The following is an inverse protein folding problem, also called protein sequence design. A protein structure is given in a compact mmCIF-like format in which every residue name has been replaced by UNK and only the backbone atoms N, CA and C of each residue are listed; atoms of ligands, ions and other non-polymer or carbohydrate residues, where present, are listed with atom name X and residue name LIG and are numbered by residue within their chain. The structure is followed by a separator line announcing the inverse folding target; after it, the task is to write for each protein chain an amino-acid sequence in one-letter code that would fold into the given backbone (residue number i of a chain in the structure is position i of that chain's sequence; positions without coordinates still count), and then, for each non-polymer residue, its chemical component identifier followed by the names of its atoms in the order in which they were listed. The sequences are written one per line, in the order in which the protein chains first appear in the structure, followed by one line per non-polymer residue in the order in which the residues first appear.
data_IF_961614594904
#
_entry.id   IF_961614594904
#
_cell.length_a   1.000
_cell.length_b   1.000
_cell.length_c   1.000
_cell.angle_alpha   90.00
_cell.angle_beta   90.00
_cell.angle_gamma   90.00
#
_symmetry.space_group_name_H-M   'P 1'
#
loop_
_entity.id
_entity.type
_entity.pdbx_description
1 polymer ?
#
# COMPACT_ATOMS: atom_id res chain seq x y z
N UNK A 1 -42.79 -47.79 -12.76
CA UNK A 1 -43.05 -46.67 -12.49
C UNK A 1 -41.63 -46.17 -12.74
N UNK A 2 -40.97 -45.88 -13.66
CA UNK A 2 -39.83 -45.15 -13.89
C UNK A 2 -40.26 -43.65 -13.50
N UNK A 3 -39.26 -43.29 -12.74
CA UNK A 3 -39.21 -41.51 -11.66
C UNK A 3 -38.15 -40.86 -12.44
N UNK A 4 -38.41 -40.10 -13.72
CA UNK A 4 -36.96 -39.18 -13.88
C UNK A 4 -36.38 -38.25 -13.03
N UNK A 5 -35.08 -38.68 -12.46
CA UNK A 5 -34.04 -37.98 -12.18
C UNK A 5 -34.35 -36.64 -12.56
N UNK A 6 -34.79 -35.57 -12.29
CA UNK A 6 -34.72 -34.44 -12.30
C UNK A 6 -33.18 -33.69 -11.97
N UNK A 7 -32.74 -34.07 -13.00
CA UNK A 7 -31.51 -33.20 -12.88
C UNK A 7 -31.81 -31.60 -12.69
N UNK A 8 -30.94 -30.69 -11.80
CA UNK A 8 -31.71 -29.49 -11.47
C UNK A 8 -30.59 -28.69 -12.49
N UNK A 9 -31.80 -28.48 -13.69
CA UNK A 9 -31.18 -27.67 -15.06
C UNK A 9 -31.13 -26.06 -13.99
N UNK A 10 -31.32 -25.61 -13.19
CA UNK A 10 -31.32 -24.25 -12.94
C UNK A 10 -30.01 -23.36 -12.23
N UNK A 11 -29.51 -24.65 -11.50
CA UNK A 11 -28.03 -24.76 -10.88
C UNK A 11 -26.96 -24.67 -11.79
N UNK A 12 -27.17 -25.37 -12.86
CA UNK A 12 -26.02 -25.18 -13.96
C UNK A 12 -26.18 -23.94 -15.07
N UNK A 13 -27.46 -23.11 -15.12
CA UNK A 13 -27.78 -22.40 -15.61
C UNK A 13 -27.33 -20.83 -15.04
N UNK A 14 -27.65 -20.97 -13.61
CA UNK A 14 -26.85 -20.29 -13.19
C UNK A 14 -25.13 -20.16 -12.65
N UNK A 15 -24.65 -21.37 -12.69
CA UNK A 15 -22.73 -21.27 -13.09
C UNK A 15 -22.83 -20.78 -14.11
N UNK A 16 -23.37 -21.70 -14.99
CA UNK A 16 -22.82 -20.97 -16.84
C UNK A 16 -23.39 -19.58 -17.03
N UNK A 17 -24.47 -18.83 -16.59
CA UNK A 17 -24.47 -17.29 -16.84
C UNK A 17 -23.40 -16.51 -15.83
N UNK A 18 -23.15 -17.16 -14.51
CA UNK A 18 -21.98 -16.32 -13.96
C UNK A 18 -20.56 -16.62 -14.52
N UNK A 19 -20.17 -17.58 -14.78
CA UNK A 19 -19.02 -17.68 -15.54
C UNK A 19 -19.10 -16.79 -17.23
N UNK A 20 -20.31 -16.68 -17.85
CA UNK A 20 -19.73 -15.67 -18.66
C UNK A 20 -19.90 -13.94 -18.88
N UNK A 21 -20.46 -13.74 -17.69
CA UNK A 21 -20.35 -12.31 -16.82
C UNK A 21 -19.06 -12.51 -16.60
N UNK A 22 -18.40 -13.56 -16.21
CA UNK A 22 -16.93 -13.02 -16.12
C UNK A 22 -15.79 -13.32 -17.03
N UNK A 23 -16.32 -13.73 -18.11
CA UNK A 23 -15.19 -13.96 -19.23
C UNK A 23 -15.40 -12.34 -20.07
N UNK A 24 -17.07 -11.60 -20.02
CA UNK A 24 -17.03 -10.42 -20.54
C UNK A 24 -16.88 -9.50 -19.88
N UNK A 25 -16.49 -9.34 -18.50
CA UNK A 25 -15.55 -8.41 -17.58
C UNK A 25 -14.39 -8.97 -18.19
N UNK A 26 -13.93 -9.64 -17.65
CA UNK A 26 -12.84 -10.12 -18.78
C UNK A 26 -12.07 -9.79 -19.87
N UNK A 27 -12.60 -9.75 -21.19
CA UNK A 27 -12.68 -9.37 -22.18
C UNK A 27 -12.27 -7.86 -22.46
N UNK A 28 -13.80 -7.12 -21.68
CA UNK A 28 -13.47 -5.81 -21.42
C UNK A 28 -12.29 -4.89 -21.11
N UNK A 29 -11.87 -5.92 -20.14
CA UNK A 29 -10.78 -5.22 -19.32
C UNK A 29 -9.23 -5.46 -19.59
N UNK A 30 -9.21 -6.54 -20.92
CA UNK A 30 -7.94 -7.18 -21.74
C UNK A 30 -8.35 -5.61 -22.94
N UNK A 31 -9.40 -5.74 -23.74
CA UNK A 31 -9.28 -4.61 -24.54
C UNK A 31 -8.84 -2.96 -24.27
N UNK A 32 -9.62 -2.93 -23.00
CA UNK A 32 -9.16 -1.61 -21.96
C UNK A 32 -8.00 -1.19 -22.20
N UNK A 33 -7.03 -2.01 -21.21
CA UNK A 33 -5.66 -2.61 -21.06
C UNK A 33 -4.58 -2.23 -22.64
N UNK A 34 -4.78 -2.75 -23.78
CA UNK A 34 -4.24 -3.17 -24.85
C UNK A 34 -4.21 -1.66 -25.45
N UNK A 35 -5.70 -0.74 -25.25
CA UNK A 35 -5.94 0.69 -25.65
C UNK A 35 -5.05 1.73 -24.64
N UNK A 36 -4.93 1.12 -23.68
CA UNK A 36 -4.04 2.30 -22.60
C UNK A 36 -2.62 2.31 -22.85
N UNK A 37 -2.28 3.58 -22.57
CA UNK A 37 -0.58 3.46 -22.43
C UNK A 37 -0.15 2.83 -20.88
N UNK A 38 0.82 2.91 -20.94
CA UNK A 38 1.54 2.05 -19.63
C UNK A 38 1.18 3.10 -18.64
N UNK A 39 1.40 4.66 -19.19
CA UNK A 39 1.50 5.80 -18.19
C UNK A 39 0.05 5.94 -17.33
N UNK A 40 -0.43 5.56 -18.06
CA UNK A 40 -2.07 6.06 -17.68
C UNK A 40 -3.01 4.62 -17.16
N UNK A 41 -2.08 3.88 -16.66
CA UNK A 41 -2.70 2.55 -16.16
C UNK A 41 -2.58 2.56 -14.70
N UNK A 42 -3.90 2.31 -14.30
CA UNK A 42 -4.15 2.26 -12.99
C UNK A 42 -3.27 1.43 -11.96
N UNK A 43 -2.98 2.21 -10.94
CA UNK A 43 -2.13 1.33 -9.75
C UNK A 43 -2.96 0.20 -9.34
N UNK A 44 -2.59 -1.15 -9.25
CA UNK A 44 -3.47 -2.22 -8.50
C UNK A 44 -2.94 -2.61 -6.88
N UNK A 45 -4.02 -2.05 -6.54
CA UNK A 45 -3.55 -2.05 -4.27
C UNK A 45 -3.55 -3.46 -4.56
N UNK A 46 -3.24 -3.63 -2.98
CA UNK A 46 -3.36 -5.13 -2.39
C UNK A 46 -4.50 -5.46 -2.06
N UNK A 47 -5.07 -6.51 -2.39
CA UNK A 47 -5.84 -7.65 -2.17
C UNK A 47 -5.94 -8.23 -0.70
N UNK A 48 -7.23 -8.69 -0.20
CA UNK A 48 -6.56 -9.49 0.84
C UNK A 48 -6.68 -10.66 -0.25
N UNK A 49 -5.78 -11.72 0.88
CA UNK A 49 -5.31 -13.26 0.41
C UNK A 49 -6.78 -14.22 0.97
N UNK A 50 -8.33 -13.41 0.77
CA UNK A 50 -9.27 -14.42 1.42
C UNK A 50 -9.86 -15.60 -0.04
N UNK A 51 -11.05 -16.45 1.08
CA UNK A 51 -11.25 -17.76 -0.13
C UNK A 51 -11.83 -17.46 -1.34
N UNK A 52 -12.93 -16.39 -1.33
CA UNK A 52 -13.45 -15.78 -2.21
C UNK A 52 -12.34 -15.37 -3.69
N UNK A 53 -11.88 -14.21 -2.79
CA UNK A 53 -10.78 -13.48 -3.98
C UNK A 53 -9.53 -14.66 -4.75
N UNK A 54 -8.94 -15.66 -4.30
CA UNK A 54 -9.02 -17.03 -4.53
C UNK A 54 -9.41 -17.81 -5.72
N UNK A 55 -10.95 -18.21 -5.46
CA UNK A 55 -11.73 -18.73 -6.32
C UNK A 55 -11.92 -17.93 -7.03
N UNK A 56 -11.61 -16.48 -7.69
CA UNK A 56 -12.16 -15.85 -8.91
C UNK A 56 -10.92 -15.86 -9.72
N UNK A 57 -9.79 -15.46 -8.67
CA UNK A 57 -8.71 -15.65 -9.99
C UNK A 57 -8.41 -17.35 -10.40
N UNK A 58 -8.47 -17.92 -9.44
CA UNK A 58 -8.67 -19.45 -9.84
C UNK A 58 -9.66 -20.04 -11.38
N UNK A 59 -11.31 -19.16 -11.06
CA UNK A 59 -11.87 -19.63 -11.97
C UNK A 59 -11.70 -18.65 -13.30
N UNK A 60 -10.86 -17.48 -13.84
CA UNK A 60 -10.35 -17.28 -14.51
C UNK A 60 -9.44 -17.71 -15.30
N UNK A 61 -8.51 -18.91 -14.79
CA UNK A 61 -7.33 -19.41 -15.06
C UNK A 61 -7.75 -20.13 -16.16
N UNK A 62 -8.59 -20.93 -16.59
CA UNK A 62 -9.19 -21.93 -18.15
C UNK A 62 -9.30 -20.53 -18.81
N UNK A 63 -10.17 -19.38 -18.64
CA UNK A 63 -10.31 -18.47 -19.79
C UNK A 63 -9.19 -17.74 -20.10
N UNK A 64 -8.36 -17.48 -19.79
CA UNK A 64 -6.69 -16.79 -20.19
C UNK A 64 -6.21 -17.90 -21.04
N UNK A 65 -6.13 -19.29 -21.32
CA UNK A 65 -5.64 -19.90 -22.01
C UNK A 65 -5.81 -19.92 -23.29
N UNK A 66 -7.13 -19.26 -24.02
CA UNK A 66 -7.29 -18.44 -25.20
C UNK A 66 -6.20 -17.28 -25.54
N UNK A 67 -6.59 -16.22 -24.25
CA UNK A 67 -6.03 -14.86 -25.41
C UNK A 67 -4.14 -15.10 -24.61
N UNK A 68 -3.83 -16.01 -24.03
CA UNK A 68 -2.37 -15.99 -23.75
C UNK A 68 -2.00 -16.97 -24.74
N UNK A 69 -2.67 -17.75 -25.38
CA UNK A 69 -2.03 -18.69 -26.67
C UNK A 69 -2.27 -17.90 -27.67
N UNK A 70 -3.30 -16.77 -27.95
CA UNK A 70 -3.49 -15.62 -28.80
C UNK A 70 -1.66 -14.88 -28.87
N UNK A 71 -1.03 -14.29 -27.39
CA UNK A 71 -0.24 -13.48 -27.76
C UNK A 71 1.27 -13.90 -28.09
N UNK A 72 1.74 -12.68 -29.17
CA UNK A 72 2.78 -12.68 -29.87
C UNK A 72 4.04 -12.37 -29.04
N UNK A 73 3.88 -11.57 -28.03
CA UNK A 73 5.13 -10.77 -27.72
C UNK A 73 4.99 -10.90 -26.23
N UNK A 74 6.10 -10.30 -25.34
CA UNK A 74 6.17 -10.16 -23.60
C UNK A 74 4.90 -8.94 -23.16
N UNK A 75 5.13 -7.97 -24.38
CA UNK A 75 3.92 -7.20 -24.10
C UNK A 75 2.61 -7.17 -24.60
N UNK A 76 2.11 -7.93 -25.25
CA UNK A 76 0.71 -8.31 -25.23
C UNK A 76 0.60 -9.22 -23.79
N UNK A 77 1.66 -9.87 -23.23
CA UNK A 77 1.11 -10.82 -22.73
C UNK A 77 1.25 -9.68 -21.35
N UNK A 78 2.02 -9.04 -20.85
CA UNK A 78 1.80 -8.16 -20.10
C UNK A 78 0.26 -7.37 -19.64
N UNK A 79 -0.38 -7.13 -21.41
CA UNK A 79 -1.54 -6.62 -21.37
C UNK A 79 -2.60 -7.35 -20.96
N UNK A 80 -2.40 -8.53 -20.87
CA UNK A 80 -3.49 -9.84 -20.91
C UNK A 80 -3.54 -9.75 -19.44
N UNK A 81 -2.26 -10.05 -18.83
CA UNK A 81 -2.19 -10.24 -17.30
C UNK A 81 -2.56 -9.09 -16.79
N UNK A 82 -2.01 -7.55 -16.74
CA UNK A 82 -2.37 -6.98 -16.47
C UNK A 82 -4.20 -6.40 -16.77
N UNK A 83 -4.61 -6.67 -17.23
CA UNK A 83 -6.57 -6.47 -17.74
C UNK A 83 -7.16 -7.60 -16.88
N UNK A 84 -6.17 -9.00 -17.03
CA UNK A 84 -6.79 -9.71 -16.16
C UNK A 84 -7.15 -9.37 -14.23
N UNK A 85 -5.87 -8.49 -14.01
CA UNK A 85 -5.75 -8.38 -12.88
C UNK A 85 -6.82 -7.02 -12.70
N UNK A 86 -7.23 -6.22 -13.60
CA UNK A 86 -8.56 -5.62 -13.21
C UNK A 86 -9.60 -6.00 -13.30
N UNK A 87 -9.73 -7.14 -14.37
CA UNK A 87 -10.86 -8.16 -14.74
C UNK A 87 -11.48 -8.27 -12.65
N UNK A 88 -10.60 -8.85 -12.24
CA UNK A 88 -10.42 -9.61 -10.28
C UNK A 88 -10.64 -8.62 -9.97
N UNK A 89 -10.73 -7.27 -9.94
CA UNK A 89 -10.94 -6.05 -8.85
C UNK A 89 -12.24 -5.96 -9.13
N UNK A 90 -13.06 -5.33 -11.19
CA UNK A 90 -14.22 -5.78 -11.04
C UNK A 90 -15.43 -6.57 -10.19
N UNK A 91 -15.03 -7.62 -10.91
CA UNK A 91 -16.08 -8.96 -9.98
C UNK A 91 -15.85 -8.77 -8.28
N UNK A 92 -14.50 -8.38 -7.84
CA UNK A 92 -14.47 -8.63 -6.42
C UNK A 92 -15.38 -6.75 -5.92
N UNK A 93 -15.70 -6.17 -6.61
CA UNK A 93 -16.03 -4.86 -6.63
C UNK A 93 -15.03 -3.56 -5.64
N UNK A 94 -13.75 -4.30 -6.16
CA UNK A 94 -12.74 -3.49 -5.01
C UNK A 94 -12.43 -1.84 -5.82
N UNK A 95 -12.40 -1.07 -5.18
CA UNK A 95 -12.35 0.22 -6.12
C UNK A 95 -10.72 0.47 -6.50
N UNK A 96 -10.40 0.76 -7.49
CA UNK A 96 -9.32 1.10 -7.96
C UNK A 96 -8.97 2.32 -7.83
N UNK A 97 -7.82 3.00 -7.25
CA UNK A 97 -7.55 4.50 -7.27
C UNK A 97 -7.42 4.79 -8.70
N UNK A 98 -7.78 6.14 -9.07
CA UNK A 98 -7.28 6.89 -10.26
C UNK A 98 -5.84 7.00 -10.16
N UNK A 99 -5.23 7.05 -11.11
CA UNK A 99 -3.71 7.58 -11.84
C UNK A 99 -3.58 9.06 -11.38
N UNK A 100 -2.66 8.94 -10.55
CA UNK A 100 -1.75 10.17 -9.46
C UNK A 100 -2.55 10.67 -8.34
N UNK A 101 -3.72 9.82 -7.58
CA UNK A 101 -4.19 10.28 -6.26
C UNK A 101 -3.41 9.51 -5.29
N UNK A 102 -2.42 10.15 -4.71
CA UNK A 102 -1.84 9.47 -3.80
C UNK A 102 -2.86 9.85 -2.43
N UNK A 103 -3.46 9.01 -1.85
CA UNK A 103 -4.51 9.37 -1.00
C UNK A 103 -3.47 9.19 0.21
N UNK A 104 -2.86 10.11 0.80
CA UNK A 104 -2.32 10.17 2.32
C UNK A 104 -3.29 9.84 3.61
N UNK A 105 -3.02 8.54 3.67
CA UNK A 105 -4.02 8.39 4.92
C UNK A 105 -3.99 9.34 5.75
N UNK A 106 -4.81 9.99 6.01
CA UNK A 106 -5.01 11.26 7.07
C UNK A 106 -4.97 10.30 8.52
N UNK A 107 -4.03 10.20 9.52
CA UNK A 107 -4.41 9.44 10.47
C UNK A 107 -5.39 10.11 11.37
N UNK A 108 -6.76 9.45 10.76
CA UNK A 108 -8.19 10.72 11.43
C UNK A 108 -8.30 9.93 12.84
N UNK A 109 -8.28 11.13 13.53
CA UNK A 109 -8.41 10.99 15.18
C UNK A 109 -9.38 10.21 15.59
N UNK A 110 -9.57 8.98 16.14
CA UNK A 110 -10.61 8.23 16.34
C UNK A 110 -11.82 9.41 17.31
N UNK A 111 -12.92 8.53 16.92
CA UNK A 111 -14.08 9.48 17.24
C UNK A 111 -14.43 9.34 18.99
N UNK A 112 -13.45 8.06 20.04
CA UNK A 112 -13.81 8.21 20.95
C UNK A 112 -12.94 9.05 21.78
N UNK A 113 -11.52 9.83 20.86
CA UNK A 113 -10.42 10.85 21.58
C UNK A 113 -11.05 12.20 21.28
N UNK A 114 -11.79 12.48 20.29
CA UNK A 114 -12.14 14.15 20.06
C UNK A 114 -13.59 13.64 20.66
N UNK A 115 -14.18 12.84 21.20
CA UNK A 115 -15.73 13.01 22.43
C UNK A 115 -15.30 13.59 23.68
N UNK A 116 -13.70 12.71 24.06
CA UNK A 116 -13.27 13.28 25.63
C UNK A 116 -12.58 14.93 25.30
N UNK A 117 -11.68 14.79 24.15
CA UNK A 117 -11.11 16.23 23.95
C UNK A 117 -12.40 17.50 23.72
N UNK A 118 -13.43 17.00 23.33
CA UNK A 118 -14.51 18.03 23.03
C UNK A 118 -15.28 18.36 25.09
N UNK A 119 -15.26 17.15 25.78
CA UNK A 119 -15.32 17.24 26.73
C UNK A 119 -14.35 18.15 27.95
N UNK A 120 -13.40 17.62 27.45
CA UNK A 120 -12.37 18.57 27.93
C UNK A 120 -12.35 20.70 27.51
N UNK A 121 -12.79 20.50 26.72
CA UNK A 121 -13.00 22.37 26.14
C UNK A 121 -14.25 22.52 26.36
N UNK A 122 -15.41 21.68 26.46
CA UNK A 122 -16.44 22.43 26.97
C UNK A 122 -16.38 22.56 28.75
N UNK A 123 -15.68 21.89 29.26
CA UNK A 123 -15.12 22.05 30.98
C UNK A 123 -14.29 23.34 30.97
N UNK A 124 -13.34 23.56 30.28
CA UNK A 124 -12.24 24.78 30.39
C UNK A 124 -13.34 25.92 30.21
N UNK A 125 -13.92 25.99 29.02
CA UNK A 125 -14.66 27.56 28.99
C UNK A 125 -15.76 27.49 29.48
N UNK A 126 -16.52 26.48 30.68
CA UNK A 126 -17.15 26.54 31.95
C UNK A 126 -16.67 27.32 32.77
N UNK A 127 -15.59 26.86 32.86
CA UNK A 127 -14.13 27.35 33.81
C UNK A 127 -13.69 28.50 33.69
N UNK A 128 -13.33 29.32 32.81
CA UNK A 128 -13.43 30.56 32.38
C UNK A 128 -14.19 31.21 32.42
N UNK A 129 -15.60 30.95 32.28
CA UNK A 129 -16.63 31.90 32.62
C UNK A 129 -17.30 31.65 34.09
N UNK A 130 -17.19 30.79 35.10
CA UNK A 130 -17.20 30.72 36.56
C UNK A 130 -16.09 31.87 37.28
N UNK A 131 -14.95 31.69 36.72
CA UNK A 131 -13.82 32.29 37.20
C UNK A 131 -14.27 33.70 36.98
N UNK A 132 -14.48 34.19 35.57
CA UNK A 132 -14.86 35.48 35.13
C UNK A 132 -16.54 36.03 35.83
N UNK A 133 -16.92 35.19 36.13
CA UNK A 133 -18.90 35.77 37.05
C UNK A 133 -18.17 36.08 38.57
N UNK A 134 -17.05 35.37 39.35
CA UNK A 134 -16.45 35.44 40.96
C UNK A 134 -15.74 36.25 40.81
N UNK A 135 -15.27 36.87 39.53
CA UNK A 135 -14.02 38.36 39.26
C UNK A 135 -15.24 40.39 38.80
N UNK A 136 -16.87 39.47 39.73
CA UNK A 136 -17.85 40.84 39.36
C UNK A 136 -17.94 41.32 38.02
N UNK A 137 -18.15 40.16 37.27
CA UNK A 137 -18.60 40.22 35.88
C UNK A 137 -19.64 39.81 35.56
N UNK A 138 -20.79 40.85 35.66
CA UNK A 138 -22.53 40.40 35.40
C UNK A 138 -22.57 40.32 33.72
N UNK A 139 -22.13 40.40 32.87
CA UNK A 139 -22.34 40.25 31.41
C UNK A 139 -23.61 38.98 31.34
N UNK A 140 -24.49 39.27 30.86
CA UNK A 140 -25.80 38.72 30.52
C UNK A 140 -25.57 37.48 29.93
N UNK A 141 -24.74 37.04 29.12
CA UNK A 141 -23.88 36.00 28.35
C UNK A 141 -23.77 35.13 29.54
N UNK A 142 -22.41 35.65 30.60
CA UNK A 142 -22.20 34.54 31.50
C UNK A 142 -23.47 34.56 32.55
N UNK A 143 -23.88 35.23 32.86
CA UNK A 143 -25.11 34.77 34.00
C UNK A 143 -25.86 33.78 33.33
N UNK A 144 -26.32 33.57 32.25
CA UNK A 144 -27.10 32.64 31.69
C UNK A 144 -26.02 31.36 31.79
N UNK A 145 -25.09 31.43 31.53
CA UNK A 145 -24.57 30.33 31.09
C UNK A 145 -23.83 29.44 32.83
N UNK A 146 -24.01 30.42 33.72
CA UNK A 146 -23.56 30.13 35.12
C UNK A 146 -24.93 29.61 35.87
N UNK A 147 -26.06 30.62 35.38
CA UNK A 147 -27.47 29.66 35.25
C UNK A 147 -27.84 28.69 35.17
N UNK A 148 -27.40 27.75 33.90
CA UNK A 148 -27.55 26.87 33.35
C UNK A 148 -27.02 25.64 33.99
N UNK A 149 -25.46 25.90 34.30
CA UNK A 149 -24.53 25.26 35.12
C UNK A 149 -24.93 24.21 36.39
N UNK A 150 -25.77 25.38 37.07
CA UNK A 150 -26.69 24.91 38.32
C UNK A 150 -27.68 24.62 38.44
N UNK A 151 -28.47 24.66 36.89
CA UNK A 151 -30.18 24.41 36.55
C UNK A 151 -30.04 22.76 37.43
N UNK A 152 -30.92 22.92 38.00
CA UNK A 152 -31.52 21.28 38.88
C UNK A 152 -30.39 21.51 39.77
N UNK A 153 -29.43 22.19 40.39
CA UNK A 153 -29.25 22.49 41.91
C UNK A 153 -29.97 23.03 42.30
N UNK A 154 -29.91 22.56 43.99
CA UNK A 154 -30.52 23.65 44.78
C UNK A 154 -29.87 25.08 45.40
N UNK A 155 -28.84 25.59 44.12
CA UNK A 155 -28.29 26.54 44.24
C UNK A 155 -28.35 27.88 43.69
N UNK A 156 -29.02 28.69 44.49
CA UNK A 156 -29.16 30.26 44.35
C UNK A 156 -28.16 31.06 44.09
N UNK A 157 -28.19 32.04 42.92
CA UNK A 157 -26.96 33.04 42.87
C UNK A 157 -27.27 34.00 43.89
N UNK A 158 -27.56 34.00 44.23
CA UNK A 158 -28.19 35.41 45.69
C UNK A 158 -27.77 34.77 47.14
N UNK A 159 -27.36 33.37 47.30
CA UNK A 159 -26.75 32.72 48.81
C UNK A 159 -25.85 33.14 49.34
N UNK A 160 -25.06 33.48 50.27
CA UNK A 160 -24.20 34.32 50.84
C UNK A 160 -22.75 33.18 50.20
N UNK A 161 -23.35 32.10 50.62
CA UNK A 161 -22.47 30.95 50.16
C UNK A 161 -21.82 30.91 48.47
N UNK A 162 -22.07 31.31 47.87
CA UNK A 162 -22.27 30.71 46.26
C UNK A 162 -20.83 31.17 46.01
N UNK A 163 -19.85 32.23 46.33
CA UNK A 163 -18.45 31.58 46.37
C UNK A 163 -18.05 30.67 46.72
N UNK A 164 -18.35 29.68 47.86
CA UNK A 164 -17.87 28.51 48.33
C UNK A 164 -18.37 27.47 47.07
N UNK A 165 -19.37 27.40 46.74
CA UNK A 165 -19.84 26.64 45.63
C UNK A 165 -19.48 26.79 44.44
N UNK A 166 -19.10 27.94 43.82
CA UNK A 166 -18.75 28.12 42.75
C UNK A 166 -17.04 27.59 42.77
N UNK A 167 -16.35 27.66 43.65
CA UNK A 167 -14.47 27.09 43.83
C UNK A 167 -15.13 25.63 44.42
N UNK A 168 -15.79 24.73 44.47
CA UNK A 168 -16.12 23.49 44.65
C UNK A 168 -16.46 22.90 42.93
N UNK A 169 -17.23 23.80 42.03
CA UNK A 169 -17.41 24.04 41.40
C UNK A 169 -16.44 23.68 39.95
N UNK A 170 -15.42 24.56 40.13
CA UNK A 170 -14.43 24.83 39.71
C UNK A 170 -13.68 23.67 39.58
N UNK A 171 -13.31 23.21 41.56
CA UNK A 171 -12.46 21.98 41.62
C UNK A 171 -13.19 20.95 40.83
N UNK A 172 -14.14 20.15 41.17
CA UNK A 172 -14.97 19.29 40.02
C UNK A 172 -14.75 19.07 38.63
N UNK A 173 -14.58 20.27 38.23
CA UNK A 173 -14.60 20.20 36.55
C UNK A 173 -13.00 20.08 36.74
N UNK A 174 -11.92 20.85 37.33
CA UNK A 174 -10.38 20.54 37.15
C UNK A 174 -10.40 19.04 37.25
N UNK A 175 -10.76 18.54 38.49
CA UNK A 175 -11.02 16.94 38.69
C UNK A 175 -11.26 15.99 37.55
N UNK A 176 -12.36 16.75 37.08
CA UNK A 176 -13.32 15.91 35.67
C UNK A 176 -11.90 15.86 34.27
N UNK A 177 -11.49 17.18 34.55
CA UNK A 177 -11.02 17.32 33.43
C UNK A 177 -9.58 16.36 33.27
N UNK A 178 -9.19 16.18 34.73
CA UNK A 178 -7.64 15.37 34.74
C UNK A 178 -7.84 13.72 35.10
N UNK A 179 -8.97 13.33 35.33
CA UNK A 179 -9.47 11.84 34.99
C UNK A 179 -10.03 11.78 33.55
N UNK A 180 -10.51 13.22 32.62
CA UNK A 180 -10.60 12.45 31.26
C UNK A 180 -9.38 12.80 30.66
N UNK A 181 -8.41 13.64 30.48
CA UNK A 181 -6.78 13.36 30.11
C UNK A 181 -6.38 11.73 30.49
N UNK A 182 -6.09 11.30 31.89
CA UNK A 182 -6.06 10.26 32.02
C UNK A 182 -6.36 9.05 31.34
N UNK A 183 -7.71 9.24 31.10
CA UNK A 183 -8.31 8.43 29.92
C UNK A 183 -7.88 8.54 28.54
N UNK A 184 -7.62 9.62 27.91
CA UNK A 184 -6.91 9.71 26.82
C UNK A 184 -6.00 8.85 26.68
N UNK A 185 -4.66 9.44 28.17
CA UNK A 185 -3.42 8.85 27.69
C UNK A 185 -3.42 6.97 28.07
N UNK A 186 -4.64 6.51 29.05
CA UNK A 186 -4.36 5.14 29.20
C UNK A 186 -4.92 4.48 28.05
N UNK A 187 -6.02 4.68 27.21
CA UNK A 187 -6.65 4.26 25.77
C UNK A 187 -5.53 4.70 24.74
N UNK A 188 -4.64 5.69 24.31
CA UNK A 188 -3.63 6.16 23.90
C UNK A 188 -2.67 4.84 24.01
N UNK A 189 -2.26 4.40 25.25
CA UNK A 189 -1.01 3.63 25.14
C UNK A 189 -1.69 2.19 25.20
N UNK A 190 -2.78 1.77 25.94
CA UNK A 190 -3.49 0.32 25.53
C UNK A 190 -3.52 0.17 23.65
N UNK A 191 -4.04 1.08 23.16
CA UNK A 191 -3.84 0.92 21.20
C UNK A 191 -2.60 0.94 21.28
N UNK A 192 -1.50 1.55 21.72
CA UNK A 192 -0.91 1.55 20.78
C UNK A 192 0.45 0.24 21.34
N UNK A 193 0.09 -0.05 22.72
CA UNK A 193 0.55 -1.75 22.90
C UNK A 193 -0.18 -2.73 22.45
N UNK A 194 -1.45 -2.72 22.02
CA UNK A 194 -2.39 -3.58 21.28
C UNK A 194 -1.31 -3.67 19.86
N UNK A 195 -1.71 -2.72 19.24
CA UNK A 195 -0.70 -2.35 17.74
C UNK A 195 0.76 -3.06 17.78
N UNK A 196 1.62 -2.54 18.93
CA UNK A 196 2.93 -2.75 18.90
C UNK A 196 3.00 -4.62 19.13
N UNK A 197 2.49 -5.31 19.97
CA UNK A 197 1.86 -6.55 20.04
C UNK A 197 1.74 -7.67 19.04
N UNK A 198 0.50 -6.91 18.35
CA UNK A 198 0.17 -7.44 16.70
C UNK A 198 1.20 -7.72 15.70
N UNK A 199 1.86 -6.41 16.10
CA UNK A 199 3.08 -6.32 15.15
C UNK A 199 4.04 -7.28 15.54
N UNK A 200 4.69 -7.29 16.74
CA UNK A 200 5.66 -8.20 17.06
C UNK A 200 5.49 -9.24 16.58
N UNK A 201 4.06 -9.68 17.18
CA UNK A 201 3.20 -10.93 16.60
C UNK A 201 3.80 -11.63 14.84
N UNK A 202 3.58 -10.60 13.88
CA UNK A 202 3.12 -10.32 13.06
C UNK A 202 4.60 -10.63 11.72
N UNK A 203 5.72 -9.27 12.60
CA UNK A 203 6.91 -8.44 11.51
C UNK A 203 7.38 -7.96 13.38
N UNK A 204 8.37 -9.01 13.39
CA UNK A 204 9.47 -8.51 14.43
C UNK A 204 10.46 -7.50 13.57
N UNK A 205 10.93 -7.23 12.81
CA UNK A 205 11.71 -6.69 12.24
C UNK A 205 11.14 -5.35 11.98
N UNK A 206 9.63 -4.81 11.37
CA UNK A 206 9.23 -3.84 11.32
C UNK A 206 8.87 -3.14 12.91
N UNK A 207 8.59 -3.69 13.77
CA UNK A 207 8.62 -3.43 15.00
C UNK A 207 9.71 -2.48 15.40
N UNK A 208 10.96 -3.57 15.24
CA UNK A 208 12.08 -3.17 15.53
C UNK A 208 12.63 -1.65 14.72
N UNK A 209 12.65 -1.85 13.66
CA UNK A 209 12.79 -0.49 13.05
C UNK A 209 11.83 0.79 13.24
N UNK A 210 10.59 0.73 13.67
CA UNK A 210 9.85 1.80 14.02
C UNK A 210 10.32 1.84 15.28
N UNK A 211 10.73 1.33 16.15
CA UNK A 211 11.43 2.18 17.66
C UNK A 211 12.62 2.84 17.55
N UNK A 212 13.41 2.18 16.67
CA UNK A 212 15.25 2.81 16.11
C UNK A 212 14.79 3.75 15.57
N UNK A 213 14.27 3.91 14.67
CA UNK A 213 13.60 4.91 13.61
C UNK A 213 12.18 5.72 13.82
N UNK A 214 11.98 6.62 15.32
CA UNK A 214 10.79 7.14 15.02
C UNK A 214 10.30 8.08 14.13
N UNK A 215 11.56 8.85 13.43
CA UNK A 215 10.99 9.89 12.84
C UNK A 215 11.61 9.98 11.65
N UNK A 216 12.65 9.33 10.88
CA UNK A 216 12.96 8.96 9.44
C UNK A 216 11.87 10.12 8.55
N UNK A 217 10.25 10.01 8.67
CA UNK A 217 9.39 10.14 8.13
C UNK A 217 8.38 11.06 8.52
N UNK A 218 8.71 11.95 9.30
CA UNK A 218 8.17 13.22 9.68
C UNK A 218 8.57 14.61 9.77
N UNK A 219 7.86 15.59 8.96
CA UNK A 219 8.05 16.73 9.12
C UNK A 219 9.47 17.21 8.58
N UNK A 220 10.47 16.28 8.35
CA UNK A 220 11.07 17.80 7.96
C UNK A 220 10.97 18.00 6.29
N UNK A 221 11.41 18.21 5.37
CA UNK A 221 11.08 19.12 4.21
C UNK A 221 12.49 18.35 3.37
N UNK A 222 11.55 17.48 2.36
CA UNK A 222 12.20 17.02 1.07
C UNK A 222 13.13 17.73 0.48
N UNK A 223 14.39 16.93 0.09
CA UNK A 223 14.86 17.90 -0.96
C UNK A 223 14.02 18.19 -2.03
N UNK A 224 14.48 19.56 -2.98
CA UNK A 224 14.01 20.10 -3.64
C UNK A 224 14.01 18.73 -5.08
N UNK A 225 13.13 19.08 -6.04
CA UNK A 225 12.34 18.08 -6.86
C UNK A 225 13.53 18.21 -8.38
N UNK A 226 13.75 19.33 -8.72
CA UNK A 226 14.66 20.11 -9.87
C UNK A 226 15.95 19.27 -9.32
N UNK A 227 16.63 20.36 -7.87
CA UNK A 227 17.63 19.54 -7.43
C UNK A 227 18.17 18.09 -7.63
N UNK A 228 17.33 17.78 -6.70
CA UNK A 228 17.22 16.07 -6.86
C UNK A 228 17.39 15.39 -8.16
N UNK A 229 16.33 15.29 -8.91
CA UNK A 229 16.89 14.86 -10.49
C UNK A 229 18.25 15.79 -11.30
N UNK A 230 18.74 17.08 -11.05
CA UNK A 230 19.74 17.16 -11.58
C UNK A 230 21.04 16.44 -11.07
N UNK A 231 20.95 16.31 -10.15
CA UNK A 231 22.06 15.60 -9.04
C UNK A 231 21.85 14.08 -9.98
N UNK A 232 21.24 13.00 -10.09
CA UNK A 232 21.02 11.66 -10.16
C UNK A 232 20.85 11.75 -11.50
N UNK A 233 20.61 12.81 -12.58
CA UNK A 233 20.73 12.85 -14.30
C UNK A 233 22.13 12.86 -14.35
N UNK A 234 22.47 14.02 -13.89
CA UNK A 234 24.26 14.22 -13.93
C UNK A 234 25.51 12.39 -14.01
N UNK A 235 24.53 12.30 -12.68
CA UNK A 235 25.37 10.54 -12.26
C UNK A 235 24.96 9.84 -13.23
N UNK A 236 24.23 9.48 -13.81
CA UNK A 236 23.97 8.16 -14.67
C UNK A 236 23.17 8.69 -16.31
N UNK A 237 23.45 9.75 -16.62
CA UNK A 237 22.70 10.06 -17.88
C UNK A 237 23.63 10.49 -18.78
N UNK A 238 25.21 11.19 -18.59
CA UNK A 238 26.15 11.26 -18.80
C UNK A 238 27.06 10.04 -18.77
N UNK A 239 27.50 9.82 -20.67
CA UNK A 239 28.78 8.56 -20.46
C UNK A 239 29.66 9.16 -20.50
N UNK A 240 30.49 8.02 -19.19
CA UNK A 240 31.46 8.28 -18.68
C UNK A 240 32.24 7.44 -19.58
N UNK A 241 33.49 7.21 -20.03
CA UNK A 241 34.54 6.93 -21.02
C UNK A 241 35.13 6.21 -19.93
N UNK A 242 35.22 4.47 -19.47
CA UNK A 242 35.99 3.99 -18.82
C UNK A 242 37.01 3.74 -19.49
N UNK A 243 38.63 4.26 -18.78
CA UNK A 243 39.80 3.25 -19.61
C UNK A 243 39.74 1.87 -18.72
N UNK A 244 40.26 1.00 -19.90
CA UNK A 244 40.42 -0.70 -19.56
C UNK A 244 41.60 -0.33 -18.75
N UNK A 245 41.69 -1.27 -17.27
CA UNK A 245 42.95 -0.74 -16.86
C UNK A 245 43.54 -2.02 -16.75
N UNK A 246 45.05 -2.47 -16.37
CA UNK A 246 45.46 -3.64 -16.21
C UNK A 246 44.76 -4.74 -15.58
N UNK A 247 43.88 -4.57 -14.70
CA UNK A 247 43.35 -5.63 -13.89
C UNK A 247 42.07 -6.31 -15.13
N UNK A 248 41.80 -5.83 -16.06
CA UNK A 248 40.70 -6.69 -17.10
C UNK A 248 42.09 -7.72 -17.89
N UNK A 249 43.23 -7.47 -17.52
CA UNK A 249 44.03 -9.38 -18.61
C UNK A 249 44.39 -9.61 -17.35
N UNK A 250 44.02 -9.73 -16.19
CA UNK A 250 44.75 -10.20 -15.22
C UNK A 250 43.15 -11.21 -14.75
N UNK A 251 41.89 -10.67 -15.08
CA UNK A 251 40.78 -11.57 -14.57
C UNK A 251 40.38 -11.91 -16.17
N UNK A 252 40.98 -11.60 -17.44
CA UNK A 252 40.92 -12.56 -18.83
C UNK A 252 41.28 -13.62 -18.99
N UNK A 253 42.87 -13.50 -17.90
CA UNK A 253 43.54 -14.93 -17.77
C UNK A 253 43.20 -15.31 -16.83
N UNK A 254 42.75 -15.30 -15.50
CA UNK A 254 42.21 -16.41 -14.47
C UNK A 254 40.71 -16.63 -15.02
N UNK A 255 40.05 -16.16 -16.16
CA UNK A 255 38.87 -16.60 -16.24
C UNK A 255 38.79 -17.78 -18.02
N UNK A 256 40.19 -17.57 -18.23
CA UNK A 256 40.59 -18.72 -19.25
C UNK A 256 40.28 -19.84 -19.62
N UNK A 257 40.88 -20.48 -17.67
CA UNK A 257 39.96 -21.85 -17.30
C UNK A 257 38.97 -21.59 -16.97
N UNK A 258 37.85 -21.10 -16.90
CA UNK A 258 36.69 -21.58 -16.81
C UNK A 258 35.48 -21.71 -17.79
N UNK A 259 34.85 -22.94 -17.28
CA UNK A 259 33.96 -23.35 -18.41
C UNK A 259 33.13 -22.40 -18.95
N UNK A 260 33.11 -22.25 -20.21
CA UNK A 260 31.78 -21.15 -20.63
C UNK A 260 30.25 -21.66 -20.20
N UNK A 261 29.45 -21.03 -19.76
CA UNK A 261 28.44 -21.15 -19.14
C UNK A 261 27.29 -22.17 -20.66
N UNK A 262 26.58 -23.16 -20.33
CA UNK A 262 25.93 -23.75 -21.30
C UNK A 262 24.93 -23.55 -21.19
N UNK A 263 24.39 -23.28 -22.67
CA UNK A 263 23.35 -22.78 -23.26
C UNK A 263 21.87 -23.27 -22.36
N UNK A 264 21.60 -21.86 -21.89
CA UNK A 264 20.57 -21.81 -20.79
C UNK A 264 18.83 -21.82 -21.50
N UNK A 265 18.31 -22.98 -21.23
CA UNK A 265 16.84 -23.32 -21.22
C UNK A 265 15.89 -22.58 -20.17
N UNK A 266 15.06 -21.68 -20.72
CA UNK A 266 14.20 -21.46 -19.70
C UNK A 266 12.96 -22.29 -20.08
N UNK A 267 12.52 -22.98 -18.77
CA UNK A 267 11.58 -23.83 -18.94
C UNK A 267 10.23 -23.07 -18.05
N UNK A 268 8.98 -23.51 -18.23
CA UNK A 268 7.71 -22.67 -17.71
C UNK A 268 8.04 -23.19 -15.84
N UNK A 269 8.82 -24.34 -15.45
CA UNK A 269 9.31 -24.54 -14.20
C UNK A 269 10.22 -23.68 -13.71
N UNK A 270 11.04 -23.18 -14.32
CA UNK A 270 11.86 -22.48 -13.72
C UNK A 270 11.43 -20.94 -13.72
N UNK A 271 9.99 -20.42 -14.44
CA UNK A 271 9.19 -19.20 -14.37
C UNK A 271 8.77 -19.56 -13.05
N UNK A 272 8.02 -20.43 -13.11
CA UNK A 272 6.80 -21.06 -11.82
C UNK A 272 7.78 -20.70 -10.18
N UNK A 273 9.08 -21.06 -10.53
CA UNK A 273 9.93 -21.48 -9.40
C UNK A 273 10.47 -19.71 -8.88
N UNK A 274 10.94 -19.35 -9.46
CA UNK A 274 11.25 -17.93 -9.62
C UNK A 274 9.98 -16.82 -9.40
N UNK A 275 8.99 -16.99 -9.66
CA UNK A 275 7.57 -16.45 -9.32
C UNK A 275 7.07 -16.98 -8.02
N UNK A 276 7.48 -17.85 -7.88
CA UNK A 276 6.73 -18.71 -5.85
C UNK A 276 7.56 -18.30 -5.47
N UNK A 277 9.36 -17.87 -5.44
CA UNK A 277 9.93 -17.61 -4.26
C UNK A 277 9.94 -16.13 -4.11
N UNK A 278 9.40 -14.88 -5.09
CA UNK A 278 8.93 -13.37 -4.94
C UNK A 278 8.15 -13.66 -4.38
N UNK A 279 7.87 -12.08 -3.25
CA UNK A 279 7.45 -11.62 -2.43
C UNK A 279 5.98 -11.06 -2.93
N UNK A 280 4.94 -11.93 -2.66
CA UNK A 280 3.14 -11.44 -3.31
C UNK A 280 3.30 -9.77 -3.71
N UNK A 281 3.86 -9.18 -3.06
CA UNK A 281 3.35 -7.63 -3.11
C UNK A 281 4.90 -6.57 -2.92
N UNK A 282 5.69 -7.37 -3.44
CA UNK A 282 7.44 -6.66 -3.95
C UNK A 282 6.53 -5.59 -5.25
N UNK A 283 7.47 -4.04 -4.93
CA UNK A 283 7.17 -3.50 -5.25
C UNK A 283 7.12 -3.35 -7.70
N UNK A 284 6.03 -3.32 -7.61
CA UNK A 284 6.12 -3.47 -9.27
C UNK A 284 6.94 -2.57 -10.19
N UNK A 285 6.91 -3.11 -11.38
CA UNK A 285 7.99 -2.13 -12.07
C UNK A 285 6.80 -1.10 -13.04
N UNK A 286 7.62 -0.69 -14.30
CA UNK A 286 6.62 0.33 -14.97
C UNK A 286 4.90 -0.42 -15.41
N UNK A 287 4.85 -1.50 -15.18
CA UNK A 287 3.58 -2.26 -15.35
C UNK A 287 2.76 -2.25 -14.67
N UNK A 288 2.99 -2.04 -13.05
CA UNK A 288 2.26 -2.01 -12.08
C UNK A 288 1.67 -3.23 -11.57
N UNK A 289 2.50 -4.69 -12.41
CA UNK A 289 2.28 -5.58 -11.92
C UNK A 289 2.60 -5.99 -10.51
N UNK A 290 1.93 -6.83 -9.81
CA UNK A 290 2.60 -7.20 -8.95
C UNK A 290 2.47 -8.88 -8.92
N UNK A 291 3.64 -9.89 -8.14
CA UNK A 291 4.24 -11.07 -8.32
C UNK A 291 3.04 -11.90 -7.87
N UNK A 292 1.65 -11.30 -7.02
CA UNK A 292 0.81 -11.60 -6.18
C UNK A 292 -0.03 -12.46 -7.18
N UNK A 293 -0.29 -11.59 -8.77
CA UNK A 293 -0.75 -11.98 -10.02
C UNK A 293 -0.52 -13.12 -10.59
N UNK A 294 0.37 -13.30 -10.85
CA UNK A 294 1.39 -14.34 -11.53
C UNK A 294 1.33 -15.23 -10.92
N UNK A 295 1.60 -15.30 -9.86
CA UNK A 295 1.36 -16.91 -8.86
C UNK A 295 0.36 -17.58 -8.83
N UNK A 296 -1.18 -16.58 -9.34
CA UNK A 296 -2.37 -16.66 -9.14
C UNK A 296 -2.78 -16.97 -10.92
N UNK A 297 -2.13 -16.44 -11.74
CA UNK A 297 -2.35 -17.12 -13.19
C UNK A 297 -1.51 -17.99 -13.88
N UNK A 298 -1.55 -18.87 -12.95
CA UNK A 298 -0.57 -20.11 -13.31
C UNK A 298 -0.90 -20.69 -14.84
N UNK A 299 -1.50 -20.51 -15.87
CA UNK A 299 -1.59 -20.87 -17.27
C UNK A 299 -0.38 -20.04 -17.52
N UNK A 300 0.14 -18.69 -17.36
CA UNK A 300 0.82 -17.55 -17.84
C UNK A 300 2.21 -18.01 -17.64
N UNK A 301 2.76 -19.50 -17.07
CA UNK A 301 4.28 -19.26 -16.68
C UNK A 301 5.20 -20.41 -17.73
N UNK A 302 3.84 -20.93 -18.42
CA UNK A 302 4.00 -21.84 -19.77
C UNK A 302 4.47 -21.00 -21.06
N UNK A 303 3.78 -19.81 -21.10
CA UNK A 303 3.62 -18.91 -22.29
C UNK A 303 5.37 -17.79 -21.84
N UNK A 304 5.40 -17.54 -21.05
CA UNK A 304 6.49 -16.84 -20.27
C UNK A 304 7.75 -17.34 -20.57
N UNK A 305 8.19 -18.65 -20.51
CA UNK A 305 8.96 -19.49 -20.24
C UNK A 305 9.25 -19.24 -21.72
N UNK A 306 8.14 -19.51 -22.97
CA UNK A 306 8.85 -19.70 -23.79
C UNK A 306 9.34 -18.06 -24.81
N UNK A 307 8.08 -16.95 -24.33
CA UNK A 307 8.82 -15.62 -24.54
C UNK A 307 10.21 -15.40 -24.05
N UNK A 308 10.27 -15.49 -23.18
CA UNK A 308 11.72 -15.08 -22.48
C UNK A 308 12.71 -16.00 -23.35
N UNK A 309 12.33 -17.38 -23.38
CA UNK A 309 13.78 -17.92 -24.56
C UNK A 309 14.00 -17.18 -25.61
N UNK A 310 12.80 -17.03 -26.31
CA UNK A 310 12.40 -16.18 -27.60
C UNK A 310 13.20 -14.79 -27.22
N UNK A 311 13.04 -14.11 -26.33
CA UNK A 311 14.03 -13.27 -26.34
C UNK A 311 15.49 -13.15 -26.26
N UNK A 312 15.83 -14.32 -25.27
CA UNK A 312 17.27 -14.88 -25.00
C UNK A 312 17.77 -14.98 -26.07
N UNK A 313 16.90 -15.93 -27.16
CA UNK A 313 17.81 -16.01 -28.43
C UNK A 313 17.84 -15.21 -29.65
N UNK A 314 16.72 -14.10 -29.68
CA UNK A 314 16.69 -12.84 -30.26
C UNK A 314 18.17 -12.06 -29.56
N UNK A 315 18.66 -12.32 -28.88
CA UNK A 315 19.19 -10.98 -27.92
C UNK A 315 18.52 -9.77 -27.84
N UNK A 316 17.09 -9.87 -27.69
CA UNK A 316 16.30 -8.33 -27.89
C UNK A 316 15.08 -8.90 -26.91
N UNK A 317 15.04 -7.50 -25.93
CA UNK A 317 14.59 -7.67 -24.94
C UNK A 317 13.66 -6.00 -24.85
N UNK A 318 12.23 -6.58 -25.24
CA UNK A 318 11.35 -4.99 -25.01
C UNK A 318 11.93 -3.84 -23.95
N UNK A 319 11.01 -2.83 -24.10
CA UNK A 319 11.89 -1.37 -23.48
C UNK A 319 11.19 -1.77 -22.41
N UNK A 320 10.10 -2.39 -21.50
CA UNK A 320 9.21 -2.04 -21.15
C UNK A 320 10.23 -3.09 -19.60
N UNK A 321 10.67 -4.36 -20.39
CA UNK A 321 11.94 -5.12 -19.23
C UNK A 321 13.10 -4.69 -19.09
N UNK A 322 13.66 -3.47 -19.56
CA UNK A 322 15.06 -2.57 -19.78
C UNK A 322 15.06 -1.57 -18.68
N UNK A 323 13.46 -1.22 -18.93
CA UNK A 323 13.34 0.14 -18.11
C UNK A 323 12.99 -0.13 -16.38
N UNK A 324 12.37 0.70 -16.24
CA UNK A 324 12.43 0.54 -14.34
C UNK A 324 11.62 1.91 -13.74
N UNK A 325 11.45 2.03 -12.82
CA UNK A 325 10.58 3.38 -12.13
C UNK A 325 11.89 2.85 -10.63
N UNK A 326 12.51 4.38 -10.84
CA UNK A 326 13.53 4.37 -9.38
C UNK A 326 13.04 5.49 -8.29
N UNK A 327 13.01 4.62 -7.15
CA UNK A 327 12.88 5.68 -6.38
C UNK A 327 13.52 5.47 -5.53
N UNK A 328 14.10 6.78 -4.81
CA UNK A 328 14.95 7.58 -3.96
C UNK A 328 14.59 7.06 -2.47
N UNK A 329 15.25 6.58 -2.00
CA UNK A 329 14.87 6.23 -0.65
C UNK A 329 16.46 6.89 0.58
N UNK A 330 16.28 7.75 1.51
CA UNK A 330 17.20 8.54 2.35
C UNK A 330 17.76 7.67 3.24
N UNK A 331 19.01 7.60 3.04
CA UNK A 331 20.14 6.55 3.68
C UNK A 331 20.03 7.16 5.49
N UNK A 332 19.97 8.77 5.82
CA UNK A 332 19.90 9.06 7.53
C UNK A 332 18.59 10.13 7.51
N UNK A 333 18.92 10.71 8.71
CA UNK A 333 18.13 11.54 8.76
C UNK A 333 17.97 12.70 8.27
N UNK A 334 19.14 13.35 7.35
CA UNK A 334 19.35 14.78 6.58
C UNK A 334 18.54 14.35 5.39
N UNK A 335 17.50 14.84 5.15
CA UNK A 335 16.63 15.00 4.16
C UNK A 335 16.82 15.91 3.24
N UNK A 336 17.27 17.17 3.12
CA UNK A 336 17.79 18.01 2.19
C UNK A 336 18.57 17.91 0.80
N UNK A 337 20.24 16.87 1.33
CA UNK A 337 20.54 16.51 0.17
C UNK A 337 20.34 15.63 -0.59
N UNK A 338 20.28 16.00 -1.71
CA UNK A 338 20.19 14.56 -2.77
C UNK A 338 21.15 13.54 -2.71
N UNK A 339 22.31 13.88 -2.47
CA UNK A 339 23.03 12.70 -2.11
C UNK A 339 23.04 11.53 -1.35
N UNK A 340 22.38 12.18 -0.40
CA UNK A 340 22.16 11.12 0.97
C UNK A 340 20.85 10.62 0.29
N UNK A 341 20.76 10.09 -0.41
CA UNK A 341 19.43 9.29 -1.18
C UNK A 341 19.94 8.00 -1.94
N UNK A 342 19.59 6.45 -1.40
CA UNK A 342 19.92 5.05 -2.18
C UNK A 342 18.63 5.34 -3.29
N UNK A 343 19.05 5.46 -4.56
CA UNK A 343 18.44 4.88 -5.72
C UNK A 343 18.60 3.36 -5.84
N UNK A 344 16.54 3.11 -5.86
CA UNK A 344 16.00 1.67 -5.52
C UNK A 344 15.39 1.82 -7.02
N UNK A 345 16.01 1.65 -8.31
CA UNK A 345 15.23 0.80 -9.47
C UNK A 345 14.60 -0.34 -9.33
N UNK A 346 13.17 -0.14 -9.50
CA UNK A 346 12.16 -1.61 -9.64
C UNK A 346 11.64 -1.81 -11.06
N UNK A 347 12.36 -2.36 -11.24
CA UNK A 347 12.33 -2.82 -13.11
C UNK A 347 10.78 -3.70 -13.26
N UNK A 348 9.88 -4.25 -14.57
CA UNK A 348 9.58 -5.50 -14.41
C UNK A 348 9.80 -6.63 -13.81
N UNK A 349 9.04 -7.69 -13.59
CA UNK A 349 9.03 -8.91 -13.18
C UNK A 349 9.87 -9.91 -13.61
N UNK A 350 11.06 -9.09 -13.13
CA UNK A 350 12.32 -10.31 -13.19
C UNK A 350 11.83 -11.64 -12.44
N UNK A 351 12.07 -12.33 -13.27
CA UNK A 351 11.78 -14.08 -13.36
C UNK A 351 13.34 -14.30 -13.03
N UNK A 352 13.62 -14.23 -11.43
CA UNK A 352 14.75 -14.39 -10.75
C UNK A 352 15.69 -15.24 -11.28
N UNK A 353 16.21 -15.65 -12.67
CA UNK A 353 16.80 -16.83 -13.33
C UNK A 353 18.54 -16.39 -12.45
N UNK A 354 18.63 -15.75 -11.54
CA UNK A 354 19.85 -15.36 -10.72
C UNK A 354 19.85 -16.40 -10.05
N UNK A 355 19.37 -17.57 -10.03
CA UNK A 355 19.18 -18.38 -9.07
C UNK A 355 18.59 -19.76 -9.49
N UNK A 356 19.05 -20.14 -10.91
CA UNK A 356 19.44 -21.44 -11.84
C UNK A 356 20.91 -21.91 -11.01
N UNK A 357 20.45 -22.65 -10.10
CA UNK A 357 21.49 -22.72 -8.93
C UNK A 357 22.69 -23.55 -10.03
N UNK A 358 24.75 -23.32 -10.25
CA UNK A 358 25.03 -23.70 -10.90
C UNK A 358 25.10 -24.71 -9.92
#
# INVERSE_FOLDING_TARGET
MDFPVVVDSDDDEMVSHGLEQMRSILEEAILETRSMPLENRPRLPRISLSKRNRTVVRALNPMLVTYLGASRDLCETDSVLFGTAMAVFRIIGAKLPMAGRVTKQSSAIPAWRKRIEDRIAKARALIGRLISFRSVNNRPRVMRTVRMAFAGTNISLSQPDITRKLTECIDDLKQKIAAWGKRIRRFTERSRRFNQNRLFQSDRKRLCKSLERPEVCGARPGPDQANTVAFWRGLWSEPVNHSEGPWMEVVASQSASVTPIYPVTITPEDVAEAVRRAPNWKSPGLDGLHHYWLKGFIVCHAVLARQFQEALDQKLLPSLFTTGITHLVPKDQYTTDPSKYRPITCTHIRVNTTHIRY
#
